data_IF_823025135679
#
_entry.id   IF_823025135679
#
_cell.length_a   1.000
_cell.length_b   1.000
_cell.length_c   1.000
_cell.angle_alpha   90.00
_cell.angle_beta   90.00
_cell.angle_gamma   90.00
#
_symmetry.space_group_name_H-M   'P 1'
#
loop_
_entity.id
_entity.type
_entity.pdbx_description
1 polymer ?
#
# COMPACT_ATOMS: atom_id res chain seq x y z
N UNK A 1 -7.70 35.33 57.73
CA UNK A 1 -5.93 35.62 58.08
C UNK A 1 -5.69 35.53 56.45
N UNK A 2 -5.93 36.61 55.42
CA UNK A 2 -6.28 37.10 54.40
C UNK A 2 -4.50 36.74 53.46
N UNK A 3 -3.60 36.92 53.95
CA UNK A 3 -2.56 36.81 53.60
C UNK A 3 -1.94 35.04 53.11
N UNK A 4 -2.84 34.18 54.05
CA UNK A 4 -2.74 32.49 54.13
C UNK A 4 -3.39 32.36 52.57
N UNK A 5 -4.96 32.68 52.75
CA UNK A 5 -5.73 32.79 51.69
C UNK A 5 -5.12 33.69 50.41
N UNK A 6 -4.28 34.08 50.40
CA UNK A 6 -3.60 34.89 48.95
C UNK A 6 -2.50 33.85 48.61
N UNK A 7 -1.95 33.66 49.56
CA UNK A 7 -0.66 32.33 49.65
C UNK A 7 -1.06 31.14 48.55
N UNK A 8 -2.54 30.45 49.24
CA UNK A 8 -2.95 29.40 48.66
C UNK A 8 -3.91 29.64 47.26
N UNK A 9 -4.42 30.83 46.86
CA UNK A 9 -4.40 31.03 45.45
C UNK A 9 -3.37 30.72 44.81
N UNK A 10 -2.04 31.86 45.09
CA UNK A 10 -0.93 31.49 44.49
C UNK A 10 -0.31 30.04 44.03
N UNK A 11 -0.35 29.55 45.17
CA UNK A 11 0.07 28.05 44.94
C UNK A 11 -0.90 27.32 43.72
N UNK A 12 -2.18 27.54 43.78
CA UNK A 12 -3.37 27.00 43.09
C UNK A 12 -3.23 27.09 41.50
N UNK A 13 -2.86 28.45 41.15
CA UNK A 13 -2.66 29.07 39.71
C UNK A 13 -1.26 28.35 39.44
N UNK A 14 -0.75 28.66 40.14
CA UNK A 14 0.98 27.80 39.98
C UNK A 14 0.70 26.40 39.61
N UNK A 15 0.30 25.57 39.96
CA UNK A 15 0.03 24.42 40.07
C UNK A 15 -1.09 23.79 38.30
N UNK A 16 -1.74 25.21 38.31
CA UNK A 16 -2.91 24.78 37.60
C UNK A 16 -2.40 25.48 36.25
N UNK A 17 -0.94 26.22 36.10
CA UNK A 17 -0.43 26.57 34.67
C UNK A 17 0.30 25.77 34.35
N UNK A 18 1.26 24.77 35.81
CA UNK A 18 2.27 23.51 35.08
C UNK A 18 0.96 22.38 34.30
N UNK A 19 0.02 21.93 35.23
CA UNK A 19 -0.98 21.20 34.53
C UNK A 19 -1.69 21.33 33.29
N UNK A 20 -1.22 22.67 32.91
CA UNK A 20 -2.20 23.03 31.42
C UNK A 20 -0.86 23.09 30.46
N UNK A 21 0.31 23.46 30.77
CA UNK A 21 1.23 23.58 29.96
C UNK A 21 1.73 21.95 29.66
N UNK A 22 1.60 21.21 30.77
CA UNK A 22 2.38 19.64 30.46
C UNK A 22 0.76 19.10 29.51
N UNK A 23 -0.37 19.28 29.66
CA UNK A 23 -1.39 18.92 28.86
C UNK A 23 -1.50 19.19 27.34
N UNK A 24 -0.90 20.72 27.72
CA UNK A 24 -0.45 21.45 25.82
C UNK A 24 0.20 20.32 25.50
N UNK A 25 1.26 20.36 26.15
CA UNK A 25 2.56 19.48 25.36
C UNK A 25 2.31 18.16 25.41
N UNK A 26 1.76 17.66 26.60
CA UNK A 26 1.12 15.54 25.70
C UNK A 26 0.19 15.56 24.53
N UNK A 27 -0.69 16.60 24.16
CA UNK A 27 -1.67 17.33 23.39
C UNK A 27 -0.92 17.11 22.01
N UNK A 28 0.19 18.18 21.90
CA UNK A 28 1.01 18.78 20.27
C UNK A 28 1.70 17.20 20.15
N UNK A 29 2.80 16.24 21.52
CA UNK A 29 3.25 15.53 21.35
C UNK A 29 2.48 14.06 20.67
N UNK A 30 1.29 13.96 21.12
CA UNK A 30 0.23 12.85 20.78
C UNK A 30 0.20 13.11 19.02
N UNK A 31 -0.24 14.21 19.17
CA UNK A 31 -0.69 14.62 17.38
C UNK A 31 0.35 14.76 16.99
N UNK A 32 1.67 14.88 16.91
CA UNK A 32 2.64 14.59 16.04
C UNK A 32 3.45 13.67 16.11
N UNK A 33 3.23 12.88 17.14
CA UNK A 33 3.69 11.39 17.19
C UNK A 33 2.45 10.45 15.99
N UNK A 34 1.17 10.82 16.12
CA UNK A 34 -0.01 10.52 15.31
C UNK A 34 0.29 10.57 13.84
N UNK A 35 0.12 12.00 13.59
CA UNK A 35 0.32 12.16 12.06
C UNK A 35 2.18 11.22 11.94
N UNK A 36 2.85 11.49 12.38
CA UNK A 36 4.23 11.12 12.01
C UNK A 36 3.87 9.69 12.01
N UNK A 37 3.40 8.78 12.70
CA UNK A 37 3.07 7.19 12.43
C UNK A 37 1.77 6.82 11.31
N UNK A 38 1.05 7.43 11.72
CA UNK A 38 0.07 7.39 10.26
C UNK A 38 0.46 7.55 9.36
N UNK A 39 1.27 8.31 8.76
CA UNK A 39 1.94 9.13 7.42
C UNK A 39 2.56 7.60 7.16
N UNK A 40 3.86 7.37 7.99
CA UNK A 40 4.96 6.73 7.43
C UNK A 40 4.03 4.97 7.51
N UNK A 41 3.04 4.63 8.03
CA UNK A 41 2.54 3.43 7.57
C UNK A 41 1.63 3.59 6.40
N UNK A 42 1.33 4.38 6.64
CA UNK A 42 -0.16 4.27 5.27
C UNK A 42 0.91 4.30 3.73
N UNK A 43 1.93 5.00 4.14
CA UNK A 43 2.90 5.48 2.89
C UNK A 43 3.72 4.26 2.65
N UNK A 44 4.17 3.43 3.85
CA UNK A 44 4.59 2.34 3.56
C UNK A 44 4.17 0.78 3.11
N UNK A 45 2.89 0.84 3.68
CA UNK A 45 1.89 -0.28 3.42
C UNK A 45 1.28 -0.10 1.84
N UNK A 46 0.77 1.34 1.35
CA UNK A 46 0.43 2.03 0.06
C UNK A 46 1.31 1.46 -0.92
N UNK A 47 2.43 1.56 -0.51
CA UNK A 47 3.90 1.37 -1.73
C UNK A 47 4.04 -0.17 -1.72
N UNK A 48 4.17 -0.72 -0.95
CA UNK A 48 4.73 -2.14 -0.66
C UNK A 48 3.21 -2.90 -1.62
N UNK A 49 1.87 -2.83 -1.10
CA UNK A 49 0.43 -3.42 -1.99
C UNK A 49 0.77 -2.72 -3.54
N UNK A 50 0.87 -2.11 -3.34
CA UNK A 50 0.38 -0.99 -4.96
C UNK A 50 1.95 -1.97 -5.44
N UNK A 51 2.95 -1.48 -5.07
CA UNK A 51 4.30 -2.49 -6.37
C UNK A 51 3.79 -3.72 -6.16
N UNK A 52 3.68 -4.62 -5.64
CA UNK A 52 3.43 -5.76 -5.44
C UNK A 52 2.31 -6.56 -6.65
N UNK A 53 1.15 -5.86 -6.81
CA UNK A 53 0.14 -6.14 -7.01
C UNK A 53 0.57 -5.63 -8.62
N UNK A 54 0.71 -4.63 -8.85
CA UNK A 54 1.22 -3.34 -10.02
C UNK A 54 2.19 -4.78 -10.77
N UNK A 55 3.13 -4.94 -10.59
CA UNK A 55 4.30 -6.16 -10.60
C UNK A 55 3.51 -7.39 -11.03
N UNK A 56 2.90 -7.69 -10.27
CA UNK A 56 2.11 -9.38 -10.02
C UNK A 56 1.22 -9.19 -11.63
N UNK A 57 0.24 -7.79 -11.45
CA UNK A 57 -0.46 -7.99 -12.78
C UNK A 57 0.61 -7.87 -14.11
N UNK A 58 1.11 -7.04 -14.12
CA UNK A 58 2.08 -6.61 -15.22
C UNK A 58 2.60 -7.83 -15.72
N UNK A 59 3.09 -8.99 -15.01
CA UNK A 59 3.96 -9.79 -15.29
C UNK A 59 2.98 -10.44 -16.00
N UNK A 60 1.84 -11.04 -15.32
CA UNK A 60 1.09 -11.95 -15.62
C UNK A 60 0.34 -11.32 -16.88
N UNK A 61 0.02 -10.46 -17.48
CA UNK A 61 -0.50 -9.70 -18.22
C UNK A 61 0.03 -9.50 -19.48
N UNK A 62 1.83 -9.02 -19.65
CA UNK A 62 2.64 -8.83 -20.05
C UNK A 62 3.11 -10.74 -21.13
N UNK A 63 3.14 -11.51 -19.91
CA UNK A 63 3.23 -13.60 -20.42
C UNK A 63 2.21 -14.17 -21.16
N UNK A 64 0.85 -13.36 -20.81
CA UNK A 64 -0.40 -13.46 -21.56
C UNK A 64 -0.60 -13.09 -22.99
N UNK A 65 -0.01 -11.78 -22.93
CA UNK A 65 -0.20 -11.47 -24.23
C UNK A 65 0.79 -11.59 -25.34
N UNK A 66 1.84 -12.14 -24.33
CA UNK A 66 3.22 -12.50 -25.17
C UNK A 66 3.03 -13.94 -26.06
N UNK A 67 2.48 -14.83 -25.16
CA UNK A 67 2.18 -16.07 -25.39
C UNK A 67 1.09 -16.08 -26.34
N UNK A 68 -0.11 -14.97 -26.67
CA UNK A 68 -1.09 -14.68 -27.31
C UNK A 68 -0.63 -14.39 -28.75
N UNK A 69 0.54 -13.56 -28.91
CA UNK A 69 0.63 -12.83 -30.21
C UNK A 69 1.96 -14.32 -30.74
N UNK A 70 2.41 -14.90 -30.12
CA UNK A 70 3.31 -16.16 -30.25
C UNK A 70 2.58 -17.50 -30.77
N UNK A 71 1.44 -17.94 -30.51
CA UNK A 71 0.48 -18.43 -30.80
C UNK A 71 -0.38 -18.24 -32.45
N UNK A 72 -0.31 -16.68 -32.30
CA UNK A 72 -0.98 -15.95 -33.47
C UNK A 72 -0.04 -16.24 -34.94
N UNK A 73 1.09 -15.65 -34.76
CA UNK A 73 2.18 -15.73 -35.45
C UNK A 73 2.40 -17.26 -35.92
N UNK A 74 2.52 -18.13 -35.00
CA UNK A 74 2.05 -20.02 -35.88
C UNK A 74 1.35 -20.37 -36.69
N UNK A 75 0.05 -19.49 -35.93
CA UNK A 75 -1.51 -19.88 -36.76
C UNK A 75 -0.99 -19.36 -38.34
N UNK A 76 -0.49 -17.83 -38.02
CA UNK A 76 -0.46 -17.28 -39.27
C UNK A 76 0.98 -18.09 -40.50
N UNK A 77 1.82 -18.77 -39.50
CA UNK A 77 2.99 -19.39 -40.51
C UNK A 77 2.05 -20.77 -40.48
N UNK A 78 1.16 -21.45 -40.26
CA UNK A 78 0.17 -22.39 -40.58
C UNK A 78 0.86 -23.79 -39.86
N UNK A 79 1.24 -23.53 -38.76
CA UNK A 79 1.62 -24.87 -37.80
C UNK A 79 0.55 -25.09 -37.53
N UNK A 80 0.39 -26.59 -37.37
CA UNK A 80 -1.03 -27.17 -36.75
C UNK A 80 -1.02 -26.94 -35.51
N UNK A 81 -1.97 -26.96 -34.42
CA UNK A 81 -2.50 -26.76 -33.14
C UNK A 81 -1.56 -27.50 -32.60
N UNK A 82 -1.42 -29.19 -32.61
CA UNK A 82 -0.05 -29.97 -31.73
C UNK A 82 1.22 -29.58 -31.93
N UNK A 83 1.70 -28.80 -33.18
CA UNK A 83 3.17 -28.00 -33.21
C UNK A 83 3.20 -27.33 -31.99
N UNK A 84 1.67 -26.16 -32.33
CA UNK A 84 1.84 -25.10 -31.14
C UNK A 84 1.77 -25.79 -29.97
N UNK A 85 1.02 -26.57 -29.27
CA UNK A 85 1.08 -27.43 -28.31
C UNK A 85 2.21 -27.82 -27.86
N UNK A 86 2.73 -28.50 -28.55
CA UNK A 86 4.47 -28.99 -28.07
C UNK A 86 5.38 -27.66 -28.10
N UNK A 87 5.48 -26.59 -29.05
CA UNK A 87 6.24 -25.59 -29.01
C UNK A 87 5.99 -24.53 -27.37
N UNK A 88 4.95 -24.16 -27.17
CA UNK A 88 4.51 -23.62 -25.80
C UNK A 88 4.14 -24.14 -24.88
N UNK A 89 4.07 -25.55 -24.99
CA UNK A 89 3.88 -26.12 -23.76
C UNK A 89 2.16 -26.39 -23.29
N UNK A 90 1.42 -25.49 -23.52
CA UNK A 90 -0.81 -24.94 -23.72
C UNK A 90 -0.93 -26.32 -24.40
N UNK A 91 -2.25 -26.99 -23.23
CA UNK A 91 -2.84 -27.46 -24.07
C UNK A 91 -3.52 -27.49 -25.56
N UNK A 92 -4.23 -27.94 -26.15
CA UNK A 92 -4.78 -28.03 -27.38
C UNK A 92 -5.79 -27.19 -27.13
N UNK A 93 -6.79 -27.58 -25.79
CA UNK A 93 -7.99 -26.32 -25.37
C UNK A 93 -7.45 -25.37 -24.86
N UNK A 94 -6.30 -25.16 -24.69
CA UNK A 94 -5.52 -23.13 -24.33
C UNK A 94 -5.76 -22.96 -25.65
N UNK A 95 -5.05 -23.64 -26.50
CA UNK A 95 -4.74 -23.06 -27.88
C UNK A 95 -6.20 -22.68 -28.68
N UNK A 96 -7.28 -23.43 -28.41
CA UNK A 96 -8.50 -22.94 -29.13
C UNK A 96 -8.86 -21.80 -28.37
N UNK A 97 -8.83 -22.05 -27.16
CA UNK A 97 -9.71 -20.80 -26.23
C UNK A 97 -8.77 -19.29 -26.70
N UNK A 98 -7.55 -19.47 -26.57
CA UNK A 98 -6.42 -18.46 -27.29
C UNK A 98 -7.29 -18.00 -29.01
N UNK A 99 -8.17 -17.28 -29.39
CA UNK A 99 -8.32 -17.02 -30.63
C UNK A 99 -8.33 -15.52 -30.40
N UNK A 100 -7.88 -14.99 -31.19
CA UNK A 100 -8.25 -13.54 -31.74
C UNK A 100 -9.57 -12.75 -31.23
#
# INVERSE_FOLDING_TARGET
NTKKDENRRREYMLISSFEMDAKRDGIKEGITLGIKQGISQGISQGITQGITQGISQGITQGITQATLKTVENMRRKKFDDSIISEITGLSIEEIKKLKP
#
